data_IF_989533055252
#
_entry.id   IF_989533055252
#
_cell.length_a   1.000
_cell.length_b   1.000
_cell.length_c   1.000
_cell.angle_alpha   90.00
_cell.angle_beta   90.00
_cell.angle_gamma   90.00
#
_symmetry.space_group_name_H-M   'P 1'
#
loop_
_entity.id
_entity.type
_entity.pdbx_description
1 polymer ?
#
# COMPACT_ATOMS: atom_id res chain seq x y z
N UNK A 1 96.52 39.12 -53.82
CA UNK A 1 97.94 39.16 -54.69
C UNK A 1 97.63 37.78 -55.21
N UNK A 2 97.90 37.26 -56.55
CA UNK A 2 98.29 38.14 -57.77
C UNK A 2 97.83 37.39 -58.82
N UNK A 3 97.57 37.77 -59.96
CA UNK A 3 97.78 37.13 -61.20
C UNK A 3 99.11 36.65 -61.81
N UNK A 4 98.60 36.44 -63.48
CA UNK A 4 98.66 35.86 -64.12
C UNK A 4 98.65 34.43 -64.99
N UNK A 5 97.92 34.49 -65.98
CA UNK A 5 97.43 34.92 -67.06
C UNK A 5 97.93 34.65 -68.64
N UNK A 6 98.06 33.90 -69.63
CA UNK A 6 97.82 34.09 -71.10
C UNK A 6 97.93 33.22 -72.30
N UNK A 7 97.88 33.14 -73.63
CA UNK A 7 97.58 31.80 -74.84
C UNK A 7 98.84 32.61 -75.87
N UNK A 8 98.21 32.65 -77.05
CA UNK A 8 97.04 31.13 -77.58
C UNK A 8 97.44 30.67 -79.07
N UNK A 9 96.91 29.84 -80.31
CA UNK A 9 97.07 29.94 -81.69
C UNK A 9 96.79 28.61 -82.12
N UNK A 10 96.51 28.64 -83.24
CA UNK A 10 95.94 27.09 -84.33
C UNK A 10 96.56 27.09 -85.81
N UNK A 11 95.58 26.52 -86.38
CA UNK A 11 95.12 24.78 -87.06
C UNK A 11 95.50 23.74 -87.93
N UNK A 12 95.43 23.58 -88.76
CA UNK A 12 93.92 22.27 -89.21
C UNK A 12 94.79 21.28 -89.60
N UNK A 13 94.31 19.87 -90.68
CA UNK A 13 93.04 20.18 -91.61
C UNK A 13 92.10 18.72 -91.75
N UNK A 14 91.49 18.08 -92.47
CA UNK A 14 91.15 16.83 -93.01
C UNK A 14 90.95 16.89 -93.96
N UNK A 15 90.40 15.23 -94.72
CA UNK A 15 89.74 14.80 -95.48
C UNK A 15 89.37 13.31 -95.95
N UNK A 16 87.74 13.13 -96.81
CA UNK A 16 87.31 12.12 -97.36
C UNK A 16 87.32 10.84 -97.16
N UNK A 17 86.36 9.95 -96.86
CA UNK A 17 86.46 8.07 -97.18
C UNK A 17 84.30 7.95 -96.66
N UNK A 18 83.83 7.53 -98.22
CA UNK A 18 82.55 7.19 -98.22
C UNK A 18 81.81 6.82 -99.43
N UNK A 19 81.54 5.58 -99.44
CA UNK A 19 80.45 5.21 -100.92
C UNK A 19 81.11 3.68 -101.14
N UNK A 20 80.04 2.51 -101.06
CA UNK A 20 79.43 1.91 -101.84
C UNK A 20 78.61 0.46 -101.22
N UNK A 21 77.41 0.49 -102.05
CA UNK A 21 77.21 -1.34 -101.58
C UNK A 21 76.31 -1.58 -100.69
N UNK A 22 75.24 -2.32 -101.26
CA UNK A 22 73.92 -2.88 -100.20
C UNK A 22 73.95 -3.73 -100.25
N UNK A 23 72.95 -4.57 -99.00
CA UNK A 23 72.36 -6.39 -99.38
C UNK A 23 71.25 -6.01 -97.95
N UNK A 24 70.90 -7.00 -98.22
CA UNK A 24 69.36 -7.00 -96.99
C UNK A 24 69.07 -8.62 -97.20
N UNK A 25 68.42 -9.58 -95.90
CA UNK A 25 67.84 -9.19 -94.63
C UNK A 25 68.00 -10.63 -93.49
N UNK A 26 67.37 -10.93 -93.07
CA UNK A 26 66.61 -11.76 -92.49
C UNK A 26 65.49 -11.28 -91.24
N UNK A 27 64.64 -12.33 -91.42
CA UNK A 27 63.24 -12.06 -90.70
C UNK A 27 63.19 -11.99 -89.11
N UNK A 28 62.09 -11.21 -88.50
CA UNK A 28 61.62 -10.78 -87.42
C UNK A 28 61.40 -11.98 -86.27
N UNK A 29 60.62 -13.00 -87.00
CA UNK A 29 60.12 -13.68 -85.95
C UNK A 29 61.31 -15.07 -84.59
N UNK A 30 62.33 -14.95 -85.47
CA UNK A 30 63.54 -16.00 -84.81
C UNK A 30 64.40 -15.11 -83.67
N UNK A 31 64.08 -13.65 -82.91
CA UNK A 31 64.94 -13.35 -81.92
C UNK A 31 63.80 -13.75 -80.67
N UNK A 32 64.69 -14.18 -79.34
CA UNK A 32 64.00 -14.82 -78.41
C UNK A 32 63.09 -13.35 -77.77
N UNK A 33 63.62 -12.16 -77.79
CA UNK A 33 63.07 -10.88 -77.24
C UNK A 33 61.60 -10.54 -77.29
N UNK A 34 60.54 -10.96 -78.17
CA UNK A 34 59.31 -10.94 -78.08
C UNK A 34 58.80 -11.99 -77.54
N UNK A 35 59.04 -13.04 -77.18
CA UNK A 35 59.29 -14.31 -76.32
C UNK A 35 58.90 -14.00 -74.70
N UNK A 36 60.00 -13.25 -74.50
CA UNK A 36 60.58 -13.34 -73.26
C UNK A 36 59.59 -12.25 -72.75
N UNK A 37 59.27 -11.25 -73.57
CA UNK A 37 58.11 -10.04 -73.33
C UNK A 37 56.54 -10.14 -73.27
N UNK A 38 56.58 -11.41 -73.70
CA UNK A 38 55.24 -12.55 -73.56
C UNK A 38 54.82 -12.77 -72.26
N UNK A 39 56.05 -13.78 -72.23
CA UNK A 39 56.33 -14.60 -71.14
C UNK A 39 56.05 -13.62 -69.87
N UNK A 40 56.68 -12.68 -69.91
CA UNK A 40 57.13 -11.52 -68.57
C UNK A 40 55.24 -11.36 -68.11
N UNK A 41 54.35 -10.66 -69.46
CA UNK A 41 52.99 -10.35 -69.17
C UNK A 41 52.42 -11.29 -68.92
N UNK A 42 52.07 -13.14 -69.09
CA UNK A 42 51.89 -13.70 -68.86
C UNK A 42 51.94 -14.18 -66.92
N UNK A 43 53.23 -14.15 -66.83
CA UNK A 43 53.56 -14.37 -65.54
C UNK A 43 53.37 -13.19 -64.17
N UNK A 44 52.96 -11.86 -64.99
CA UNK A 44 52.13 -10.80 -64.58
C UNK A 44 51.09 -11.02 -64.53
N UNK A 45 50.67 -11.49 -65.31
CA UNK A 45 48.94 -11.18 -65.33
C UNK A 45 48.46 -12.24 -64.09
N UNK A 46 48.87 -13.57 -64.20
CA UNK A 46 48.90 -14.59 -63.27
C UNK A 46 49.38 -14.65 -61.88
N UNK A 47 50.62 -13.37 -61.41
CA UNK A 47 51.01 -12.82 -60.46
C UNK A 47 49.78 -11.64 -59.95
N UNK A 48 49.11 -11.04 -60.77
CA UNK A 48 47.92 -9.79 -60.00
C UNK A 48 46.95 -11.20 -59.87
N UNK A 49 46.46 -11.87 -60.43
CA UNK A 49 45.10 -12.43 -60.54
C UNK A 49 45.55 -13.29 -59.33
N UNK A 50 46.75 -13.41 -58.58
CA UNK A 50 46.48 -14.78 -57.57
C UNK A 50 46.93 -13.96 -56.39
N UNK A 51 47.84 -12.75 -56.04
CA UNK A 51 47.42 -11.85 -55.40
C UNK A 51 46.16 -10.95 -55.39
N UNK A 52 45.55 -10.75 -56.51
CA UNK A 52 43.91 -10.54 -56.28
C UNK A 52 42.94 -11.36 -55.39
N UNK A 53 42.84 -12.52 -55.27
CA UNK A 53 42.22 -13.81 -54.96
C UNK A 53 42.84 -13.65 -53.53
N UNK A 54 44.20 -13.84 -53.24
CA UNK A 54 44.59 -13.42 -52.04
C UNK A 54 43.70 -12.00 -50.85
N UNK A 55 43.93 -10.86 -51.87
CA UNK A 55 43.32 -10.04 -51.14
C UNK A 55 41.60 -9.79 -50.85
N UNK A 56 41.20 -10.46 -51.26
CA UNK A 56 39.75 -11.17 -51.50
C UNK A 56 39.35 -12.36 -50.23
N UNK A 57 40.28 -12.77 -50.29
CA UNK A 57 40.54 -14.01 -48.55
C UNK A 57 40.70 -12.93 -47.52
N UNK A 58 41.67 -12.10 -47.53
CA UNK A 58 41.90 -10.72 -46.44
C UNK A 58 40.99 -9.72 -46.38
N UNK A 59 39.98 -10.17 -47.21
CA UNK A 59 39.08 -8.71 -47.06
C UNK A 59 37.25 -9.40 -46.68
N UNK A 60 37.90 -10.81 -46.34
CA UNK A 60 36.74 -11.54 -45.80
C UNK A 60 36.48 -11.36 -43.75
N UNK A 61 35.19 -11.36 -43.48
CA UNK A 61 34.61 -10.89 -41.77
C UNK A 61 35.32 -11.78 -41.23
N UNK A 62 36.08 -11.32 -40.52
CA UNK A 62 36.76 -12.00 -39.17
C UNK A 62 35.27 -12.33 -38.19
N UNK A 63 34.50 -13.38 -38.46
CA UNK A 63 33.51 -13.44 -37.50
C UNK A 63 34.14 -14.45 -35.76
N UNK A 64 34.04 -13.63 -34.62
CA UNK A 64 34.25 -13.93 -34.05
C UNK A 64 32.94 -14.91 -33.12
N UNK A 65 33.09 -16.49 -33.40
CA UNK A 65 31.60 -17.57 -32.91
C UNK A 65 32.26 -18.31 -31.75
N UNK A 66 31.13 -18.73 -31.15
CA UNK A 66 31.25 -19.53 -29.89
C UNK A 66 30.42 -20.57 -29.92
N UNK A 67 30.53 -21.90 -29.30
CA UNK A 67 29.72 -23.26 -29.81
C UNK A 67 28.27 -22.61 -28.97
N UNK A 68 26.98 -23.61 -29.90
CA UNK A 68 25.94 -23.62 -29.29
C UNK A 68 25.84 -24.35 -28.06
N UNK A 69 25.59 -24.17 -26.80
CA UNK A 69 25.52 -25.04 -25.87
C UNK A 69 23.64 -24.98 -25.09
N UNK A 70 23.17 -26.19 -24.96
CA UNK A 70 22.36 -25.55 -24.27
C UNK A 70 21.92 -26.25 -22.95
N UNK A 71 21.64 -25.10 -22.05
CA UNK A 71 21.33 -24.77 -21.05
C UNK A 71 19.64 -23.95 -20.23
N UNK A 72 19.68 -23.69 -19.30
CA UNK A 72 18.28 -23.29 -19.07
C UNK A 72 18.52 -21.58 -18.94
N UNK A 73 17.87 -20.60 -19.80
CA UNK A 73 17.66 -19.52 -20.17
C UNK A 73 16.39 -18.76 -18.54
N UNK A 74 16.76 -18.01 -17.81
CA UNK A 74 16.25 -17.50 -16.28
C UNK A 74 16.57 -16.06 -16.44
N UNK A 75 15.10 -15.59 -16.46
CA UNK A 75 14.37 -14.28 -16.73
C UNK A 75 14.44 -13.87 -15.20
N UNK A 76 15.44 -13.01 -15.02
CA UNK A 76 14.89 -12.48 -13.81
C UNK A 76 14.25 -10.83 -13.58
N UNK A 77 13.25 -10.99 -13.19
CA UNK A 77 12.63 -9.56 -13.63
C UNK A 77 12.78 -8.91 -11.65
N UNK A 78 12.96 -7.42 -11.52
CA UNK A 78 13.78 -6.97 -10.65
C UNK A 78 12.60 -6.17 -9.89
N UNK A 79 11.80 -5.70 -8.60
CA UNK A 79 11.14 -5.18 -8.41
C UNK A 79 11.22 -4.18 -7.30
N UNK A 80 10.83 -3.58 -6.83
CA UNK A 80 11.03 -2.53 -5.75
C UNK A 80 9.99 -2.72 -4.59
N UNK A 81 9.71 -2.93 -3.63
CA UNK A 81 8.78 -3.42 -2.74
C UNK A 81 9.41 -2.36 -1.54
N UNK A 82 8.40 -2.40 -0.38
CA UNK A 82 7.76 -2.13 0.54
C UNK A 82 7.39 -3.52 1.69
N UNK A 83 7.95 -3.28 3.07
CA UNK A 83 7.47 -4.04 3.95
C UNK A 83 6.37 -3.64 4.56
N UNK A 84 5.60 -4.27 4.54
CA UNK A 84 4.43 -3.72 5.46
C UNK A 84 3.63 -4.89 7.17
N UNK A 85 3.73 -4.91 8.10
CA UNK A 85 2.77 -5.46 9.05
C UNK A 85 1.93 -6.54 8.24
N UNK A 86 1.48 -7.91 8.01
CA UNK A 86 0.15 -8.84 7.81
C UNK A 86 -0.50 -8.14 8.29
N UNK A 87 -1.25 -7.28 9.39
CA UNK A 87 -2.53 -6.19 9.69
C UNK A 87 -2.02 -5.43 10.19
N UNK A 88 -2.24 -3.87 10.38
CA UNK A 88 -2.31 -3.03 10.55
C UNK A 88 -3.90 -1.96 11.41
N UNK A 89 -3.87 -1.93 12.21
CA UNK A 89 -5.32 -1.12 12.67
C UNK A 89 -4.99 0.27 12.70
N UNK A 90 -5.49 1.54 12.36
CA UNK A 90 -5.69 2.79 12.91
C UNK A 90 -6.62 2.52 14.23
N UNK A 91 -6.19 3.35 15.47
CA UNK A 91 -7.21 3.49 16.45
C UNK A 91 -7.53 4.93 16.72
N UNK A 92 -8.57 5.31 16.79
CA UNK A 92 -9.06 6.66 16.99
C UNK A 92 -10.04 6.51 17.77
N UNK A 93 -10.38 8.00 18.39
CA UNK A 93 -11.42 8.31 19.29
C UNK A 93 -13.44 8.48 18.54
N UNK A 94 -14.38 7.69 19.08
CA UNK A 94 -15.02 7.73 19.19
C UNK A 94 -16.31 9.06 19.84
N UNK A 95 -15.10 9.44 20.48
CA UNK A 95 -15.82 10.76 21.31
C UNK A 95 -15.04 11.89 21.62
N UNK A 96 -15.35 13.11 21.49
CA UNK A 96 -15.27 14.10 21.35
C UNK A 96 -14.80 14.73 22.79
N UNK A 97 -13.60 14.99 22.94
CA UNK A 97 -12.71 15.21 25.15
C UNK A 97 -11.32 15.50 24.62
N UNK A 98 -10.90 15.75 25.79
CA UNK A 98 -9.71 16.60 26.07
C UNK A 98 -8.89 15.46 26.14
N UNK A 99 -7.31 14.87 26.58
CA UNK A 99 -6.72 13.98 26.45
C UNK A 99 -6.01 14.25 27.97
N UNK A 100 -6.26 13.30 28.74
CA UNK A 100 -6.16 13.37 30.04
C UNK A 100 -4.44 12.86 30.38
N UNK A 101 -4.46 11.42 29.71
CA UNK A 101 -2.90 10.99 30.03
C UNK A 101 -2.50 9.83 28.68
N UNK A 102 -1.68 10.15 28.14
CA UNK A 102 -1.31 8.90 27.43
C UNK A 102 -0.42 7.80 27.56
N UNK A 103 -0.96 6.28 27.39
CA UNK A 103 0.02 5.21 28.49
C UNK A 103 1.27 4.14 27.75
N UNK A 104 0.70 4.77 26.72
CA UNK A 104 1.91 4.05 25.34
C UNK A 104 2.61 4.85 24.64
N UNK A 105 3.83 4.14 24.12
CA UNK A 105 4.49 5.32 22.88
C UNK A 105 4.75 4.71 21.89
N UNK A 106 5.50 5.03 21.07
CA UNK A 106 6.20 4.31 19.89
C UNK A 106 7.14 3.09 20.25
N UNK A 107 6.79 1.95 19.40
CA UNK A 107 7.29 0.97 19.49
C UNK A 107 7.46 0.06 21.02
N UNK A 108 6.08 0.58 21.65
CA UNK A 108 5.46 -0.28 22.72
C UNK A 108 5.07 -1.36 21.95
N UNK A 109 5.07 -2.83 23.09
CA UNK A 109 4.33 -3.63 23.14
C UNK A 109 2.67 -3.47 23.67
N UNK A 110 1.87 -3.49 22.64
CA UNK A 110 0.54 -3.51 23.36
C UNK A 110 -0.88 -4.89 23.11
N UNK A 111 -1.31 -5.09 24.55
CA UNK A 111 -2.29 -6.08 24.75
C UNK A 111 -3.70 -5.89 24.55
N UNK A 112 -4.15 -7.20 23.35
CA UNK A 112 -5.69 -6.58 23.06
C UNK A 112 -6.27 -5.90 24.65
N UNK A 113 -6.88 -4.57 24.29
CA UNK A 113 -7.82 -4.46 25.36
C UNK A 113 -7.16 -3.49 26.49
N UNK A 114 -5.65 -3.46 26.30
CA UNK A 114 -4.63 -2.54 26.98
C UNK A 114 -5.72 -0.98 26.79
N UNK A 115 -5.37 -0.05 28.19
CA UNK A 115 -5.60 1.11 27.75
C UNK A 115 -4.14 2.39 27.25
N UNK A 116 -4.42 2.57 25.99
CA UNK A 116 -3.74 3.32 25.49
C UNK A 116 -3.38 5.22 25.44
N UNK A 117 -4.91 5.51 26.06
CA UNK A 117 -5.12 6.82 26.23
C UNK A 117 -6.25 6.55 26.83
N UNK A 118 -6.48 8.13 28.60
CA UNK A 118 -7.42 8.30 28.55
C UNK A 118 -7.90 9.66 28.57
N UNK A 119 -9.37 9.60 27.62
CA UNK A 119 -10.45 11.12 27.47
C UNK A 119 -10.37 11.49 29.21
N UNK A 120 -10.55 12.96 29.18
CA UNK A 120 -11.15 13.75 30.79
C UNK A 120 -12.58 12.64 30.81
N UNK A 121 -12.60 12.26 31.74
CA UNK A 121 -13.74 11.35 32.17
C UNK A 121 -14.85 12.14 33.28
N UNK A 122 -14.45 13.47 33.51
CA UNK A 122 -15.35 14.51 34.45
C UNK A 122 -16.52 14.24 33.87
N UNK A 123 -16.73 14.79 32.71
CA UNK A 123 -18.00 14.84 32.25
C UNK A 123 -19.12 13.78 31.88
N UNK A 124 -18.48 12.81 31.36
CA UNK A 124 -18.90 11.24 30.99
C UNK A 124 -19.80 10.98 32.71
N UNK A 125 -18.77 10.84 33.61
CA UNK A 125 -18.89 10.57 34.84
C UNK A 125 -19.59 11.39 35.37
N UNK A 126 -20.07 13.09 35.55
CA UNK A 126 -21.15 13.26 35.79
C UNK A 126 -23.00 12.75 35.41
N UNK A 127 -22.51 12.63 33.70
CA UNK A 127 -23.40 12.28 32.90
C UNK A 127 -23.90 10.60 33.69
N UNK A 128 -23.21 10.07 33.63
CA UNK A 128 -23.59 8.66 34.12
C UNK A 128 -24.40 8.81 35.74
N UNK A 129 -23.63 10.01 36.52
CA UNK A 129 -24.21 10.07 37.95
C UNK A 129 -25.54 10.33 37.71
N UNK A 130 -25.72 11.48 36.91
CA UNK A 130 -27.20 12.16 36.38
C UNK A 130 -28.23 11.27 36.38
N UNK A 131 -27.79 10.40 35.00
CA UNK A 131 -28.94 9.38 34.51
C UNK A 131 -28.71 7.82 35.41
N UNK A 132 -28.02 7.84 36.12
CA UNK A 132 -28.24 6.48 37.74
C UNK A 132 -29.35 7.55 38.74
N UNK A 133 -29.38 8.50 38.83
CA UNK A 133 -30.20 9.12 39.97
C UNK A 133 -31.53 9.31 38.84
N UNK A 134 -31.74 9.42 38.10
CA UNK A 134 -32.74 9.60 37.15
C UNK A 134 -33.79 8.39 37.22
N UNK A 135 -32.79 6.89 37.02
CA UNK A 135 -33.28 5.52 36.87
C UNK A 135 -33.62 5.34 38.54
N UNK A 136 -32.98 5.66 39.66
CA UNK A 136 -33.60 5.23 41.04
C UNK A 136 -34.72 6.46 40.93
N UNK A 137 -35.01 7.48 40.28
CA UNK A 137 -36.10 8.13 40.38
C UNK A 137 -37.35 7.60 39.95
N UNK A 138 -37.14 7.21 38.59
CA UNK A 138 -37.97 5.86 38.14
C UNK A 138 -38.38 4.99 38.62
N UNK A 139 -37.70 4.29 39.68
CA UNK A 139 -37.62 3.15 40.11
C UNK A 139 -38.31 3.44 40.95
N UNK A 140 -38.61 4.69 42.41
CA UNK A 140 -39.19 4.91 43.27
C UNK A 140 -40.37 5.27 42.57
N UNK A 141 -41.20 5.50 41.33
CA UNK A 141 -42.44 6.24 41.06
C UNK A 141 -42.95 4.98 40.74
N UNK A 142 -42.52 4.01 39.68
CA UNK A 142 -42.98 2.18 39.76
C UNK A 142 -43.51 1.77 41.14
N UNK A 143 -42.69 1.84 42.63
CA UNK A 143 -42.65 1.31 43.52
C UNK A 143 -43.89 2.73 43.99
N UNK A 144 -43.69 3.30 43.93
CA UNK A 144 -45.11 4.05 44.50
C UNK A 144 -46.58 3.84 43.51
N UNK A 145 -46.35 3.31 42.02
CA UNK A 145 -47.34 3.14 41.69
C UNK A 145 -47.85 1.90 41.42
N UNK A 146 -47.00 0.53 42.08
CA UNK A 146 -47.51 -0.76 42.24
C UNK A 146 -47.57 -1.05 43.73
N UNK A 147 -47.47 0.28 44.55
CA UNK A 147 -48.67 0.63 45.51
C UNK A 147 -49.83 0.71 45.90
N UNK A 148 -50.14 1.85 44.56
CA UNK A 148 -51.61 1.99 44.38
C UNK A 148 -51.98 0.76 43.39
N UNK A 149 -51.64 0.43 42.70
CA UNK A 149 -52.18 -1.23 42.51
C UNK A 149 -52.21 -2.30 43.38
N UNK A 150 -51.80 -2.27 44.59
CA UNK A 150 -51.61 -3.23 45.70
C UNK A 150 -53.32 -2.49 46.19
N UNK A 151 -53.17 -1.43 46.84
CA UNK A 151 -54.68 -0.44 47.16
C UNK A 151 -56.08 -1.10 46.46
N UNK A 152 -55.69 -0.48 45.17
CA UNK A 152 -56.80 -0.88 44.42
C UNK A 152 -57.60 -2.03 44.34
N UNK A 153 -56.39 -3.08 44.21
CA UNK A 153 -56.67 -4.33 44.00
C UNK A 153 -57.50 -4.92 45.28
N UNK A 154 -56.52 -4.72 46.34
CA UNK A 154 -57.49 -5.39 47.62
C UNK A 154 -58.85 -4.28 48.08
N UNK A 155 -58.77 -3.02 47.73
CA UNK A 155 -60.28 -2.29 47.73
C UNK A 155 -61.43 -3.53 46.74
N UNK A 156 -60.95 -3.40 45.16
CA UNK A 156 -61.71 -4.37 44.31
C UNK A 156 -61.84 -5.86 45.27
N UNK A 157 -61.07 -6.75 45.59
CA UNK A 157 -61.50 -7.43 46.27
C UNK A 157 -62.21 -7.46 47.30
N UNK A 158 -62.37 -6.45 48.67
CA UNK A 158 -63.22 -6.05 49.48
C UNK A 158 -64.53 -6.26 49.00
N UNK A 159 -64.79 -5.10 47.73
CA UNK A 159 -65.84 -5.25 47.54
C UNK A 159 -66.87 -6.28 46.76
N UNK A 160 -65.73 -7.40 45.96
CA UNK A 160 -65.91 -8.56 45.29
C UNK A 160 -66.75 -9.52 46.26
N UNK A 161 -65.84 -9.35 47.53
CA UNK A 161 -66.45 -10.39 48.77
C UNK A 161 -67.61 -10.22 49.71
N UNK A 162 -67.94 -8.74 49.83
CA UNK A 162 -69.27 -8.17 49.91
C UNK A 162 -69.83 -8.36 49.26
N UNK A 163 -70.43 -8.23 47.41
CA UNK A 163 -70.83 -8.50 46.78
C UNK A 163 -71.34 -10.21 47.40
N UNK A 164 -70.30 -10.91 47.24
CA UNK A 164 -70.43 -12.48 47.45
C UNK A 164 -71.34 -12.72 48.70
N UNK A 165 -70.77 -11.74 49.74
CA UNK A 165 -71.71 -12.34 51.10
C UNK A 165 -73.13 -11.69 51.03
N UNK A 166 -73.54 -10.59 50.20
CA UNK A 166 -74.48 -9.74 50.58
C UNK A 166 -75.66 -10.99 49.40
N UNK A 167 -74.95 -11.44 48.52
CA UNK A 167 -75.84 -12.08 47.37
C UNK A 167 -76.22 -11.15 46.41
N UNK A 168 -75.15 -10.29 45.69
CA UNK A 168 -75.39 -9.49 44.73
C UNK A 168 -76.13 -7.96 45.12
N UNK A 169 -76.27 -7.79 46.21
CA UNK A 169 -77.14 -6.40 46.53
C UNK A 169 -76.55 -5.35 47.18
N UNK A 170 -75.52 -5.53 47.50
CA UNK A 170 -74.34 -4.86 48.42
C UNK A 170 -72.82 -4.87 48.02
N UNK A 171 -71.71 -4.08 47.66
CA UNK A 171 -72.09 -2.80 47.08
C UNK A 171 -72.51 -2.92 45.35
N UNK A 172 -73.33 -1.46 45.41
CA UNK A 172 -74.01 -1.86 43.82
C UNK A 172 -72.60 -2.12 42.36
N UNK A 173 -73.47 -2.17 41.77
CA UNK A 173 -72.64 -2.73 40.44
C UNK A 173 -71.76 -1.51 39.98
N UNK A 174 -72.36 -0.37 40.00
CA UNK A 174 -71.61 1.07 39.97
C UNK A 174 -70.53 1.19 40.25
N UNK A 175 -70.29 0.58 41.49
CA UNK A 175 -69.19 0.87 42.69
C UNK A 175 -68.28 -0.22 42.53
N UNK A 176 -69.38 -1.53 42.11
CA UNK A 176 -68.07 -2.57 41.64
C UNK A 176 -67.21 -2.08 39.87
N UNK A 177 -68.32 -1.55 39.13
CA UNK A 177 -67.18 -1.08 37.84
C UNK A 177 -66.03 0.41 38.04
N UNK A 178 -66.68 0.94 39.22
CA UNK A 178 -65.76 2.17 39.04
C UNK A 178 -64.66 1.82 39.76
N UNK A 179 -64.91 0.47 41.05
CA UNK A 179 -63.30 -0.44 41.69
C UNK A 179 -62.47 -0.51 40.47
N UNK A 180 -63.01 -1.70 39.42
CA UNK A 180 -62.25 -2.35 38.22
C UNK A 180 -61.89 -1.20 37.68
N UNK A 181 -62.58 -0.09 37.24
CA UNK A 181 -62.01 0.78 35.98
C UNK A 181 -60.77 1.57 36.88
N UNK A 182 -60.59 2.02 38.23
CA UNK A 182 -59.85 2.41 38.94
C UNK A 182 -58.66 1.09 39.17
N UNK A 183 -58.74 0.15 39.47
CA UNK A 183 -58.16 -0.92 39.30
C UNK A 183 -57.20 -0.67 37.33
N UNK A 184 -57.76 -1.00 37.37
CA UNK A 184 -57.43 -0.84 35.19
C UNK A 184 -56.12 0.65 35.28
N UNK A 185 -56.84 1.45 35.36
CA UNK A 185 -55.91 2.91 35.09
C UNK A 185 -54.89 2.69 36.45
N UNK A 186 -54.71 2.25 37.48
CA UNK A 186 -53.71 1.87 38.63
C UNK A 186 -52.52 0.99 37.70
N UNK A 187 -53.06 -0.12 37.12
CA UNK A 187 -52.04 -0.70 36.30
C UNK A 187 -51.60 -0.84 35.38
N UNK A 188 -52.59 0.57 33.89
CA UNK A 188 -51.64 1.34 33.36
C UNK A 188 -50.82 2.33 33.45
N UNK A 189 -50.79 2.95 34.89
CA UNK A 189 -50.19 3.58 35.54
C UNK A 189 -48.44 2.91 35.74
N UNK A 190 -49.15 1.82 36.20
CA UNK A 190 -47.51 0.90 36.65
C UNK A 190 -46.69 0.67 35.49
N UNK A 191 -47.47 0.34 34.23
CA UNK A 191 -46.84 -0.17 33.33
C UNK A 191 -46.18 1.04 32.88
N UNK A 192 -46.93 1.83 32.89
CA UNK A 192 -46.25 3.20 31.51
C UNK A 192 -44.79 3.58 32.78
N UNK A 193 -44.99 3.44 34.06
CA UNK A 193 -43.93 3.89 34.93
C UNK A 193 -43.07 3.18 35.15
N UNK A 194 -43.26 1.77 34.56
CA UNK A 194 -42.19 0.64 34.27
C UNK A 194 -41.53 0.37 32.85
N UNK A 195 -42.43 0.82 31.53
CA UNK A 195 -41.70 1.48 30.58
C UNK A 195 -40.44 2.30 30.99
N UNK A 196 -40.70 3.70 31.45
CA UNK A 196 -40.27 4.63 32.27
C UNK A 196 -38.86 4.65 32.87
N UNK A 197 -38.58 3.00 33.82
CA UNK A 197 -37.69 2.53 33.99
C UNK A 197 -36.91 2.32 33.11
N UNK A 198 -37.55 1.01 32.24
CA UNK A 198 -36.76 0.84 30.86
C UNK A 198 -35.93 1.80 30.04
N UNK A 199 -36.75 2.94 30.00
CA UNK A 199 -35.91 3.82 29.44
C UNK A 199 -34.94 4.49 30.18
N UNK A 200 -35.02 5.08 31.09
CA UNK A 200 -34.19 5.33 31.87
C UNK A 200 -32.46 4.35 32.30
N UNK A 201 -32.78 2.87 32.37
CA UNK A 201 -31.96 2.16 32.27
C UNK A 201 -31.28 1.95 30.64
N UNK A 202 -32.23 2.33 30.08
CA UNK A 202 -31.56 2.14 28.68
C UNK A 202 -30.53 3.60 28.45
N UNK A 203 -30.60 4.65 28.66
CA UNK A 203 -30.25 5.59 29.16
C UNK A 203 -29.32 5.90 29.52
N UNK A 204 -29.14 5.06 30.88
CA UNK A 204 -27.88 4.44 31.80
C UNK A 204 -26.71 4.05 30.91
N UNK A 205 -27.31 2.74 30.39
CA UNK A 205 -26.44 1.54 29.81
C UNK A 205 -25.67 2.80 28.62
N UNK A 206 -25.94 3.44 28.05
CA UNK A 206 -26.07 4.82 26.82
C UNK A 206 -24.64 4.89 27.05
N UNK A 207 -25.02 6.15 28.51
CA UNK A 207 -23.89 6.77 29.34
C UNK A 207 -22.72 6.13 29.77
N UNK A 208 -22.87 4.74 30.62
CA UNK A 208 -21.65 3.78 30.64
C UNK A 208 -21.40 3.19 29.91
N UNK A 209 -21.35 2.96 28.93
CA UNK A 209 -20.58 3.07 27.33
C UNK A 209 -19.80 4.05 26.64
N UNK A 210 -20.46 5.18 26.78
CA UNK A 210 -19.44 6.32 26.07
C UNK A 210 -18.43 6.38 27.58
N UNK A 211 -18.57 6.62 28.98
CA UNK A 211 -17.81 7.04 29.93
C UNK A 211 -16.64 5.29 30.01
N UNK A 212 -17.11 4.14 29.28
CA UNK A 212 -16.02 3.43 28.92
C UNK A 212 -15.48 3.82 27.79
N UNK A 213 -15.46 4.12 27.09
CA UNK A 213 -14.76 4.79 25.56
C UNK A 213 -14.10 5.59 26.07
N UNK A 214 -14.37 6.41 26.88
CA UNK A 214 -13.75 7.41 27.12
C UNK A 214 -11.87 6.90 27.94
N UNK A 215 -11.98 5.55 27.80
CA UNK A 215 -10.71 4.62 27.79
C UNK A 215 -10.34 3.66 26.03
N UNK A 216 -9.22 4.73 26.12
CA UNK A 216 -9.42 4.11 24.41
C UNK A 216 -8.03 2.89 24.07
N UNK A 217 -8.35 1.85 23.67
CA UNK A 217 -8.02 0.34 24.07
C UNK A 217 -7.42 0.01 22.74
N UNK A 218 -6.23 -0.73 22.63
CA UNK A 218 -5.81 -1.36 21.88
C UNK A 218 -6.73 -2.50 21.23
N UNK A 219 -7.37 -2.75 19.81
CA UNK A 219 -8.26 -3.70 19.30
C UNK A 219 -7.28 -4.84 19.19
N UNK A 220 -6.16 -5.05 19.03
CA UNK A 220 -5.16 -6.14 18.47
C UNK A 220 -4.36 -6.29 19.59
N UNK A 221 -3.55 -7.20 19.66
CA UNK A 221 -2.45 -7.74 20.06
C UNK A 221 -1.16 -7.17 19.27
N UNK A 222 0.16 -6.44 19.61
CA UNK A 222 0.74 -5.64 18.75
C UNK A 222 1.73 -4.80 19.36
N UNK A 223 2.41 -3.90 18.16
CA UNK A 223 2.85 -2.90 18.60
C UNK A 223 2.64 -1.72 17.58
N UNK A 224 3.18 -0.41 18.86
CA UNK A 224 2.33 0.82 18.44
C UNK A 224 3.63 1.16 17.10
N UNK A 225 3.50 1.46 15.79
CA UNK A 225 3.59 1.54 15.04
C UNK A 225 4.08 3.58 14.70
N UNK A 226 3.05 3.98 15.57
CA UNK A 226 2.96 5.67 15.09
C UNK A 226 1.60 6.17 16.15
N UNK A 227 1.97 7.23 17.10
CA UNK A 227 1.38 8.12 17.82
C UNK A 227 1.00 9.80 17.38
N UNK A 228 -0.20 9.98 17.14
CA UNK A 228 -0.55 11.55 16.88
C UNK A 228 -0.97 12.11 17.61
N UNK A 229 -1.01 11.78 18.93
CA UNK A 229 -1.63 12.28 20.38
C UNK A 229 -0.68 12.19 21.71
N UNK A 230 -1.15 13.51 22.06
CA UNK A 230 -0.22 14.25 23.51
C UNK A 230 -1.24 14.60 24.45
N UNK A 231 -0.93 14.52 25.84
CA UNK A 231 -1.65 15.01 26.82
C UNK A 231 -2.15 16.20 26.90
N UNK A 232 -3.09 16.43 27.09
CA UNK A 232 -3.67 18.36 27.01
C UNK A 232 -4.60 18.30 25.20
N UNK A 233 -4.09 17.53 24.55
CA UNK A 233 -4.72 17.77 22.53
C UNK A 233 -6.45 17.38 23.13
N UNK A 234 -6.69 18.55 22.09
CA UNK A 234 -8.65 18.39 21.82
C UNK A 234 -9.12 17.19 21.09
N UNK A 235 -9.42 15.98 21.13
CA UNK A 235 -10.34 15.81 19.96
C UNK A 235 -11.55 15.31 19.74
N UNK A 236 -11.59 15.81 18.53
CA UNK A 236 -13.22 15.76 18.05
C UNK A 236 -13.59 14.65 17.06
N UNK A 237 -15.03 13.99 17.39
CA UNK A 237 -15.33 12.32 16.41
C UNK A 237 -16.26 13.52 15.20
N UNK A 238 -16.17 14.46 15.17
CA UNK A 238 -17.63 14.74 14.52
C UNK A 238 -17.52 14.68 12.79
N UNK A 239 -16.52 14.54 12.21
CA UNK A 239 -16.52 14.08 10.60
C UNK A 239 -15.56 13.29 10.54
N UNK A 240 -14.52 13.19 10.75
CA UNK A 240 -13.58 12.11 10.46
C UNK A 240 -13.02 11.70 11.78
N UNK A 241 -13.06 10.10 11.96
CA UNK A 241 -12.10 9.36 12.87
C UNK A 241 -10.83 9.65 12.92
N UNK A 242 -10.29 10.56 13.93
CA UNK A 242 -8.72 11.11 14.12
C UNK A 242 -8.46 10.27 14.58
N UNK A 243 -7.00 9.13 13.62
CA UNK A 243 -6.32 8.71 13.85
C UNK A 243 -4.92 8.93 15.31
N UNK A 244 -5.35 8.27 16.56
CA UNK A 244 -4.66 8.53 17.77
C UNK A 244 -3.22 7.66 17.39
N UNK A 245 -3.33 6.37 17.00
CA UNK A 245 -2.16 5.93 16.92
C UNK A 245 -2.43 4.38 15.70
N UNK A 246 -1.46 4.15 15.32
CA UNK A 246 -1.50 2.35 14.30
C UNK A 246 -0.83 1.63 15.27
N UNK A 247 -1.61 0.67 15.08
CA UNK A 247 -1.24 -0.74 15.76
C UNK A 247 -0.81 -1.62 14.38
N UNK A 248 0.46 -1.88 14.66
CA UNK A 248 0.67 -3.29 13.53
C UNK A 248 0.82 -4.34 14.33
N UNK A 249 -0.10 -5.70 13.66
CA UNK A 249 0.28 -6.94 14.41
C UNK A 249 1.84 -7.31 14.53
N UNK A 250 1.88 -8.24 14.19
CA UNK A 250 3.53 -9.19 15.11
C UNK A 250 4.25 -8.88 13.63
N UNK A 251 5.36 -8.24 14.04
CA UNK A 251 6.12 -7.69 13.23
C UNK A 251 7.25 -8.81 12.94
N UNK A 252 6.96 -10.38 13.05
CA UNK A 252 8.61 -11.03 12.73
C UNK A 252 7.19 -11.62 11.46
N UNK A 253 6.35 -11.67 11.32
CA UNK A 253 5.72 -11.89 10.44
C UNK A 253 5.55 -10.69 9.14
N UNK A 254 5.89 -10.10 8.03
CA UNK A 254 5.73 -9.12 7.53
C UNK A 254 4.95 -9.49 5.70
N UNK A 255 4.51 -8.88 5.27
CA UNK A 255 3.86 -8.92 3.49
C UNK A 255 4.99 -7.78 3.10
N UNK A 256 5.75 -8.76 1.96
CA UNK A 256 6.57 -7.75 1.03
C UNK A 256 5.08 -7.49 0.15
N UNK A 257 5.15 -5.57 -0.08
CA UNK A 257 4.16 -5.34 -1.14
C UNK A 257 5.55 -4.60 -2.28
N UNK A 258 5.60 -5.67 -3.19
CA UNK A 258 6.75 -5.49 -5.04
C UNK A 258 5.98 -4.60 -5.55
N UNK A 259 6.26 -3.89 -6.46
CA UNK A 259 5.67 -2.90 -7.50
C UNK A 259 6.49 -4.04 -8.49
N UNK A 260 6.25 -4.79 -9.80
CA UNK A 260 6.33 -5.03 -10.45
C UNK A 260 5.72 -4.39 -11.92
N UNK A 261 6.68 -3.66 -13.21
CA UNK A 261 6.02 -2.78 -14.00
C UNK A 261 5.26 -3.90 -14.85
N UNK A 262 3.86 -2.79 -15.53
CA UNK A 262 2.93 -3.89 -16.18
C UNK A 262 3.47 -4.40 -17.63
N UNK A 263 4.59 -4.42 -17.81
CA UNK A 263 5.06 -4.78 -18.59
C UNK A 263 5.83 -5.98 -18.28
N UNK A 264 6.24 -6.50 -17.16
CA UNK A 264 6.70 -7.80 -16.44
C UNK A 264 6.34 -8.29 -15.91
N UNK A 265 4.27 -8.01 -15.32
CA UNK A 265 3.53 -8.30 -14.78
C UNK A 265 3.33 -9.98 -15.53
N UNK A 266 2.88 -10.05 -16.75
CA UNK A 266 2.63 -11.62 -17.18
C UNK A 266 3.56 -12.65 -17.59
N UNK A 267 4.96 -12.09 -16.79
CA UNK A 267 5.85 -13.07 -16.36
C UNK A 267 5.92 -13.55 -15.07
N UNK A 268 5.22 -12.99 -13.90
CA UNK A 268 5.36 -13.69 -12.54
C UNK A 268 3.95 -14.76 -12.40
N UNK A 269 3.92 -15.86 -11.91
CA UNK A 269 3.16 -16.71 -11.58
C UNK A 269 3.20 -16.92 -9.79
N UNK A 270 2.16 -17.18 -9.40
CA UNK A 270 1.95 -17.98 -8.15
C UNK A 270 3.09 -18.96 -7.88
N UNK A 271 3.72 -18.79 -7.08
CA UNK A 271 4.48 -19.78 -6.29
C UNK A 271 3.35 -20.44 -4.85
#
# INVERSE_FOLDING_TARGET
MTEPVNAPSTPPPADIGQLLGADRPPAWWRRPTPWIILALLLAGGAALWWWSGRQAERQAPVYVTTPVERGDITLTVTANGTLKPTRSVAVGSELSGTVNRVLVDVNDQVTKGQVMVELDRSKFQDTVNRSRAALVAAQAALTQNEATVREARATLGRYEEVARLSGGRVPSATELDTARATLARAIANADNTRAQVTQARATLSTDETNLSKASIRAPIDGVVLARSVDPGNAVAASLQAVTLFTVGEDLHHLTLEASVDEADVGSVQKG
#
